data_IF_049331695182
#
_entry.id   IF_049331695182
#
_cell.length_a   1.000
_cell.length_b   1.000
_cell.length_c   1.000
_cell.angle_alpha   90.00
_cell.angle_beta   90.00
_cell.angle_gamma   90.00
#
_symmetry.space_group_name_H-M   'P 1'
#
loop_
_entity.id
_entity.type
_entity.pdbx_description
1 polymer ?
#
# COMPACT_ATOMS: atom_id res chain seq x y z
N UNK A 1 -12.51 -7.80 -17.68
CA UNK A 1 -11.75 -8.40 -16.85
C UNK A 1 -11.50 -6.34 -16.16
N UNK A 2 -11.81 -6.27 -15.16
CA UNK A 2 -11.28 -4.52 -15.02
C UNK A 2 -9.78 -4.54 -14.18
N UNK A 3 -9.66 -4.92 -13.03
CA UNK A 3 -8.75 -4.75 -12.21
C UNK A 3 -7.39 -5.91 -12.55
N UNK A 4 -7.87 -6.88 -13.09
CA UNK A 4 -6.77 -8.25 -13.41
C UNK A 4 -5.68 -7.57 -14.32
N UNK A 5 -6.11 -6.59 -15.36
CA UNK A 5 -4.90 -5.67 -15.77
C UNK A 5 -3.75 -5.22 -15.50
N UNK A 6 -3.98 -4.42 -13.97
CA UNK A 6 -3.44 -3.88 -13.49
C UNK A 6 -2.62 -4.78 -12.28
N UNK A 7 -3.26 -6.05 -11.48
CA UNK A 7 -2.42 -6.70 -11.17
C UNK A 7 -1.30 -7.40 -12.05
N UNK A 8 -1.77 -7.42 -13.06
CA UNK A 8 -0.51 -7.97 -14.41
C UNK A 8 0.50 -7.47 -14.58
N UNK A 9 0.36 -6.52 -14.93
CA UNK A 9 1.09 -5.49 -15.24
C UNK A 9 2.35 -4.64 -14.32
N UNK A 10 2.02 -5.21 -13.06
CA UNK A 10 3.03 -5.49 -11.91
C UNK A 10 3.32 -6.67 -11.53
N UNK A 11 3.32 -7.65 -12.26
CA UNK A 11 4.03 -9.17 -11.88
C UNK A 11 2.85 -9.61 -11.56
N UNK A 12 1.50 -10.20 -11.25
CA UNK A 12 1.11 -11.04 -10.77
C UNK A 12 0.49 -11.69 -11.50
N UNK A 13 0.90 -12.88 -11.98
CA UNK A 13 0.15 -13.92 -13.08
C UNK A 13 -0.05 -15.23 -12.98
N UNK A 14 -0.23 -15.15 -11.42
CA UNK A 14 -0.82 -16.91 -11.16
C UNK A 14 -1.85 -16.95 -9.74
N UNK A 15 -2.75 -18.02 -10.02
CA UNK A 15 -3.92 -18.33 -9.32
C UNK A 15 -3.44 -19.66 -8.21
N UNK A 16 -3.68 -19.07 -7.42
CA UNK A 16 -3.37 -20.03 -6.26
C UNK A 16 -4.12 -21.52 -7.00
N UNK A 17 -5.18 -21.42 -7.82
CA UNK A 17 -5.98 -22.57 -8.70
C UNK A 17 -5.00 -23.05 -9.56
N UNK A 18 -3.81 -23.19 -9.85
CA UNK A 18 -2.38 -23.78 -10.38
C UNK A 18 -2.34 -23.54 -12.05
N UNK A 19 -3.04 -22.31 -12.36
CA UNK A 19 -3.09 -21.97 -13.98
C UNK A 19 -2.39 -20.40 -13.61
N UNK A 20 -1.61 -20.31 -14.81
CA UNK A 20 -1.10 -18.58 -15.30
C UNK A 20 -1.93 -18.04 -15.95
N UNK A 21 -1.89 -16.46 -16.03
CA UNK A 21 -2.50 -15.75 -16.92
C UNK A 21 -2.07 -15.72 -18.47
N UNK A 22 -0.84 -16.49 -18.71
CA UNK A 22 -0.59 -17.11 -19.91
C UNK A 22 -0.83 -18.35 -20.54
N UNK A 23 -1.71 -19.08 -19.52
CA UNK A 23 -2.11 -20.30 -20.28
C UNK A 23 -1.14 -21.51 -19.43
N UNK A 24 -0.31 -21.09 -18.80
CA UNK A 24 0.79 -22.48 -18.18
C UNK A 24 -0.21 -23.09 -16.47
N UNK A 25 0.26 -24.15 -16.54
CA UNK A 25 -0.02 -24.49 -15.42
C UNK A 25 1.07 -24.50 -14.42
N UNK A 26 0.88 -23.94 -12.80
CA UNK A 26 1.98 -23.11 -12.15
C UNK A 26 1.65 -24.75 -10.91
N UNK A 27 3.10 -25.15 -10.50
CA UNK A 27 2.97 -26.19 -9.15
C UNK A 27 3.65 -25.50 -7.88
N UNK A 28 4.12 -24.36 -8.12
CA UNK A 28 4.48 -23.53 -6.91
C UNK A 28 4.16 -22.21 -6.74
N UNK A 29 3.03 -21.69 -5.98
CA UNK A 29 1.72 -21.37 -5.75
C UNK A 29 2.11 -19.68 -5.52
N UNK A 30 3.05 -19.72 -4.99
CA UNK A 30 3.65 -18.49 -3.82
C UNK A 30 2.68 -17.45 -3.12
N UNK A 31 2.74 -16.88 -2.14
CA UNK A 31 2.01 -15.61 -1.67
C UNK A 31 1.26 -15.01 -2.24
N UNK A 32 1.89 -13.98 -2.92
CA UNK A 32 2.02 -13.03 -4.17
C UNK A 32 0.84 -13.63 -5.05
N UNK A 33 -0.02 -14.15 -5.20
CA UNK A 33 -1.30 -14.22 -6.20
C UNK A 33 -2.69 -13.69 -6.28
N UNK A 34 -3.23 -13.54 -7.52
CA UNK A 34 -4.59 -12.98 -7.67
C UNK A 34 -5.10 -12.94 -6.27
N UNK A 35 -5.53 -14.07 -5.47
CA UNK A 35 -6.39 -14.37 -4.61
C UNK A 35 -5.38 -13.86 -3.12
N UNK A 36 -3.82 -13.99 -2.89
CA UNK A 36 -3.03 -13.58 -2.01
C UNK A 36 -3.10 -12.12 -1.95
N UNK A 37 -3.03 -11.13 -3.26
CA UNK A 37 -3.36 -9.48 -3.02
C UNK A 37 -4.95 -9.43 -2.74
N UNK A 38 -5.97 -10.04 -3.31
CA UNK A 38 -7.11 -9.43 -2.88
C UNK A 38 -7.28 -10.31 -1.26
N UNK A 39 -7.14 -11.06 -0.74
CA UNK A 39 -6.56 -10.82 0.71
C UNK A 39 -6.03 -10.10 1.82
N UNK A 40 -4.57 -9.86 1.28
CA UNK A 40 -3.79 -8.29 1.67
C UNK A 40 -4.87 -7.18 1.99
N UNK A 41 -5.56 -7.18 0.45
CA UNK A 41 -6.55 -5.92 0.71
C UNK A 41 -7.54 -5.57 1.34
N UNK A 42 -8.33 -7.36 2.00
CA UNK A 42 -8.98 -7.18 2.64
C UNK A 42 -8.51 -7.03 3.90
N UNK A 43 -7.67 -7.75 4.58
CA UNK A 43 -7.31 -7.54 5.86
C UNK A 43 -6.85 -6.32 5.89
N UNK A 44 -6.05 -5.43 5.17
CA UNK A 44 -5.56 -4.22 5.72
C UNK A 44 -6.44 -3.01 5.30
N UNK A 45 -8.41 -3.16 4.85
CA UNK A 45 -8.95 -2.62 5.21
C UNK A 45 -9.74 -2.72 6.71
N UNK A 46 -9.62 -3.85 6.82
CA UNK A 46 -10.10 -4.50 8.65
C UNK A 46 -9.40 -3.32 9.27
N UNK A 47 -7.75 -3.44 9.35
CA UNK A 47 -6.92 -2.96 10.12
C UNK A 47 -7.28 -1.52 10.18
N UNK A 48 -7.33 -0.60 8.75
CA UNK A 48 -7.77 0.97 8.57
C UNK A 48 -9.02 1.21 9.27
N UNK A 49 -10.26 0.26 9.38
CA UNK A 49 -11.03 0.13 9.93
C UNK A 49 -11.09 0.52 11.31
N UNK A 50 -10.47 -0.36 11.87
CA UNK A 50 -10.01 -0.29 13.49
C UNK A 50 -9.24 0.67 13.94
N UNK A 51 -8.69 1.47 12.95
CA UNK A 51 -7.64 2.49 13.19
C UNK A 51 -9.10 3.48 13.22
N UNK A 52 -9.46 4.01 12.18
CA UNK A 52 -10.42 5.15 12.04
C UNK A 52 -11.29 5.34 13.40
N UNK A 53 -12.03 3.89 13.98
CA UNK A 53 -12.76 4.04 14.99
C UNK A 53 -11.79 4.78 16.67
N UNK A 54 -10.39 3.82 16.49
CA UNK A 54 -9.83 4.91 17.88
C UNK A 54 -9.15 6.07 17.18
N UNK A 55 -9.19 6.68 16.21
CA UNK A 55 -8.99 7.67 16.16
C UNK A 55 -10.05 9.03 16.62
N UNK A 56 -11.09 8.18 16.14
CA UNK A 56 -12.30 8.56 16.26
C UNK A 56 -12.81 9.33 17.78
N UNK A 57 -12.15 8.09 18.46
CA UNK A 57 -12.70 8.11 20.06
C UNK A 57 -11.63 9.11 20.49
N UNK A 58 -10.30 8.83 20.55
CA UNK A 58 -8.88 9.35 21.11
C UNK A 58 -8.72 11.03 19.95
N UNK A 59 -9.61 11.55 19.60
CA UNK A 59 -9.33 12.57 18.68
C UNK A 59 -8.66 14.23 19.87
N UNK A 60 -8.80 13.88 20.76
CA UNK A 60 -8.03 14.91 21.83
C UNK A 60 -6.58 14.55 22.24
N UNK A 61 -5.70 14.91 21.30
CA UNK A 61 -4.31 14.61 21.93
C UNK A 61 -3.70 16.27 21.61
N UNK A 62 -2.49 15.66 22.70
CA UNK A 62 -1.51 16.99 22.72
C UNK A 62 -1.22 17.39 21.26
N UNK A 63 -0.80 16.35 20.45
CA UNK A 63 -0.35 16.31 19.29
C UNK A 63 -0.73 17.70 18.17
N UNK A 64 -2.03 17.55 18.42
CA UNK A 64 -2.62 18.58 17.80
C UNK A 64 -2.96 19.45 18.29
N UNK A 65 -2.57 20.03 19.69
CA UNK A 65 -2.54 21.46 19.53
C UNK A 65 -1.44 21.98 19.82
N UNK A 66 -1.51 23.28 19.95
CA UNK A 66 -0.49 24.01 19.81
C UNK A 66 -0.26 24.35 21.75
N UNK A 67 0.91 24.46 22.23
CA UNK A 67 1.72 24.46 22.87
C UNK A 67 1.71 25.72 23.77
N UNK A 68 1.50 27.01 22.99
CA UNK A 68 1.24 28.51 23.71
C UNK A 68 -0.02 28.56 24.01
N UNK A 69 -1.08 28.31 22.66
CA UNK A 69 -2.54 28.59 22.54
C UNK A 69 -3.07 27.80 23.15
N UNK A 70 -3.04 26.54 23.19
CA UNK A 70 -3.81 25.25 23.58
C UNK A 70 -5.22 25.01 22.57
N UNK A 71 -4.80 25.68 21.65
CA UNK A 71 -5.68 25.46 20.37
C UNK A 71 -5.33 24.49 19.42
N UNK A 72 -5.71 23.49 18.56
CA UNK A 72 -5.72 22.88 17.55
C UNK A 72 -4.73 23.52 16.43
N UNK A 73 -3.73 23.01 16.06
CA UNK A 73 -3.15 23.70 14.95
C UNK A 73 -2.19 22.50 13.80
N UNK A 74 -2.05 23.17 12.90
CA UNK A 74 -1.45 22.03 11.85
C UNK A 74 -0.41 22.62 11.48
N UNK A 75 0.90 22.64 11.43
CA UNK A 75 1.97 23.12 10.36
C UNK A 75 1.82 22.57 8.69
N UNK A 76 1.10 23.35 8.11
CA UNK A 76 0.81 22.46 6.76
C UNK A 76 1.95 22.71 6.05
N UNK A 77 2.88 23.25 6.02
CA UNK A 77 4.12 23.93 5.21
C UNK A 77 5.06 22.47 5.84
N UNK A 78 5.55 22.58 6.80
CA UNK A 78 5.94 20.81 7.20
C UNK A 78 5.67 19.86 6.97
N UNK A 79 3.95 19.70 7.21
CA UNK A 79 3.11 18.64 7.04
C UNK A 79 3.38 17.99 5.48
N UNK A 80 3.43 19.16 4.30
CA UNK A 80 3.75 19.02 2.79
C UNK A 80 5.31 18.12 2.40
N UNK A 81 6.06 19.35 3.23
CA UNK A 81 7.43 18.63 3.30
C UNK A 81 7.51 17.39 3.70
N UNK A 82 7.28 16.70 4.77
CA UNK A 82 7.20 15.40 5.20
C UNK A 82 6.73 14.29 3.97
N UNK A 83 5.37 14.81 3.53
CA UNK A 83 4.59 13.52 2.84
C UNK A 83 5.37 13.62 1.34
N UNK A 84 5.97 14.62 0.88
CA UNK A 84 6.66 14.90 -0.42
C UNK A 84 7.92 14.42 -0.50
N UNK A 85 8.65 14.38 0.54
CA UNK A 85 9.81 13.69 0.75
C UNK A 85 9.56 12.10 1.08
N UNK A 86 8.50 11.99 1.68
CA UNK A 86 8.12 10.17 1.87
C UNK A 86 7.72 9.55 0.07
N UNK A 87 6.85 10.46 -0.47
CA UNK A 87 6.72 10.20 -1.67
C UNK A 87 7.56 10.16 -2.67
N UNK A 88 8.82 11.02 -2.69
CA UNK A 88 10.24 10.74 -3.43
C UNK A 88 10.93 9.60 -3.31
N UNK A 89 11.07 9.29 -2.06
CA UNK A 89 11.58 7.72 -1.89
C UNK A 89 10.56 6.75 -2.34
N UNK A 90 9.42 6.55 -1.83
CA UNK A 90 8.71 5.39 -2.33
C UNK A 90 8.47 5.39 -3.74
N UNK A 91 8.41 6.43 -4.35
CA UNK A 91 8.58 6.66 -6.16
C UNK A 91 9.89 5.98 -6.47
N UNK A 92 10.90 6.49 -5.91
CA UNK A 92 12.74 5.79 -6.08
C UNK A 92 12.55 4.88 -6.01
N UNK A 93 12.56 4.11 -4.98
CA UNK A 93 12.71 3.00 -4.53
C UNK A 93 11.88 1.70 -5.61
N UNK A 94 10.57 2.13 -6.15
CA UNK A 94 9.67 1.26 -6.77
C UNK A 94 10.21 1.18 -7.98
N UNK A 95 10.77 2.65 -8.57
CA UNK A 95 11.65 2.45 -10.02
C UNK A 95 12.76 1.77 -9.76
N UNK A 96 14.00 2.39 -8.82
CA UNK A 96 15.09 1.56 -8.49
C UNK A 96 15.06 -0.03 -8.53
N UNK A 97 14.09 -0.57 -7.91
CA UNK A 97 14.22 -1.66 -7.73
C UNK A 97 12.86 -3.09 -7.99
N UNK A 98 11.72 -2.48 -8.12
CA UNK A 98 10.39 -2.85 -8.66
C UNK A 98 10.79 -3.00 -10.18
N UNK A 99 10.55 -2.17 -10.65
CA UNK A 99 10.75 -1.54 -12.12
C UNK A 99 11.91 -2.70 -12.99
N UNK A 100 13.04 -2.02 -12.68
CA UNK A 100 14.49 -2.54 -12.92
C UNK A 100 14.80 -4.15 -12.78
N UNK A 101 13.85 -4.81 -12.10
CA UNK A 101 14.09 -6.45 -11.60
C UNK A 101 15.31 -6.67 -10.84
N UNK A 102 15.61 -5.59 -9.91
CA UNK A 102 16.48 -5.68 -9.13
C UNK A 102 16.43 -6.50 -7.80
N UNK A 103 14.89 -5.83 -7.23
CA UNK A 103 14.42 -6.68 -6.19
C UNK A 103 12.90 -6.94 -6.10
N UNK A 104 12.47 -7.19 -7.71
CA UNK A 104 10.96 -7.37 -8.09
C UNK A 104 11.25 -7.67 -9.21
N UNK A 105 9.79 -8.16 -9.39
CA UNK A 105 9.05 -9.07 -10.50
C UNK A 105 9.19 -8.38 -12.22
N UNK A 106 9.15 -7.00 -11.31
CA UNK A 106 9.33 -6.34 -12.95
C UNK A 106 8.08 -5.38 -13.55
N UNK A 107 7.57 -4.82 -14.21
CA UNK A 107 6.21 -4.88 -15.17
C UNK A 107 6.15 -6.06 -16.28
#
# INVERSE_FOLDING_TARGET
MFVIPFMTHLGITNSWGGWSITGGTVTNLGIWSYEGVAGAYIVFSGLCFLASIWHWVYWDLEIFCDEHTGKPSLDLPKIFGIHLFLSGVACFGFGAFHVTCLYGPGI
#
